data_IF_958287490288
#
_entry.id   IF_958287490288
#
_cell.length_a   1.000
_cell.length_b   1.000
_cell.length_c   1.000
_cell.angle_alpha   90.00
_cell.angle_beta   90.00
_cell.angle_gamma   90.00
#
_symmetry.space_group_name_H-M   'P 1'
#
loop_
_entity.id
_entity.type
_entity.pdbx_description
1 polymer ?
#
# COMPACT_ATOMS: atom_id res chain seq x y z
N UNK A 1 -22.05 10.28 -32.24
CA UNK A 1 -23.12 9.57 -31.29
C UNK A 1 -22.52 8.31 -30.48
N UNK A 2 -21.46 7.67 -31.04
CA UNK A 2 -21.29 6.79 -29.93
C UNK A 2 -19.90 7.19 -28.80
N UNK A 3 -19.10 8.15 -28.98
CA UNK A 3 -18.43 8.75 -27.67
C UNK A 3 -19.08 8.64 -26.63
N UNK A 4 -20.34 9.58 -26.43
CA UNK A 4 -20.79 9.74 -25.16
C UNK A 4 -21.76 8.35 -24.80
N UNK A 5 -22.04 7.55 -25.36
CA UNK A 5 -22.35 5.69 -24.82
C UNK A 5 -21.14 5.35 -24.37
N UNK A 6 -20.28 5.17 -24.90
CA UNK A 6 -19.35 4.34 -24.11
C UNK A 6 -18.60 4.71 -22.85
N UNK A 7 -18.49 6.06 -22.66
CA UNK A 7 -18.16 6.65 -21.37
C UNK A 7 -18.98 6.41 -20.57
N UNK A 8 -20.63 6.36 -20.73
CA UNK A 8 -21.66 5.56 -19.90
C UNK A 8 -21.25 4.54 -19.06
N UNK A 9 -20.54 3.69 -20.17
CA UNK A 9 -20.77 2.04 -19.85
C UNK A 9 -19.27 1.98 -19.09
N UNK A 10 -17.77 3.00 -19.20
CA UNK A 10 -16.86 2.65 -18.46
C UNK A 10 -17.33 3.65 -16.97
N UNK A 11 -17.92 4.81 -17.10
CA UNK A 11 -18.50 5.02 -15.43
C UNK A 11 -19.09 4.14 -14.41
N UNK A 12 -19.90 3.86 -14.95
CA UNK A 12 -20.89 2.23 -14.92
C UNK A 12 -19.87 1.77 -14.24
N UNK A 13 -18.96 1.03 -14.58
CA UNK A 13 -17.95 0.31 -14.44
C UNK A 13 -16.91 0.40 -13.25
N UNK A 14 -16.06 2.06 -13.38
CA UNK A 14 -16.02 2.23 -12.60
C UNK A 14 -16.40 2.23 -11.17
N UNK A 15 -18.00 2.48 -11.31
CA UNK A 15 -18.80 2.92 -9.90
C UNK A 15 -18.33 1.98 -9.39
N UNK A 16 -19.00 0.67 -9.65
CA UNK A 16 -18.62 -1.00 -9.49
C UNK A 16 -18.01 -1.21 -8.75
N UNK A 17 -16.97 -1.24 -9.87
CA UNK A 17 -15.27 -1.15 -9.26
C UNK A 17 -15.10 -0.40 -7.76
N UNK A 18 -15.50 0.76 -7.71
CA UNK A 18 -15.71 1.49 -6.39
C UNK A 18 -15.78 0.91 -4.97
N UNK A 19 -17.66 0.45 -5.38
CA UNK A 19 -18.25 0.00 -4.69
C UNK A 19 -17.78 -1.45 -4.21
N UNK A 20 -17.32 -2.40 -5.14
CA UNK A 20 -16.24 -3.51 -4.63
C UNK A 20 -15.18 -3.42 -3.90
N UNK A 21 -14.32 -2.20 -4.03
CA UNK A 21 -13.03 -2.37 -2.84
C UNK A 21 -13.49 -1.55 -1.67
N UNK A 22 -14.40 -0.91 -1.81
CA UNK A 22 -15.17 -0.39 -0.39
C UNK A 22 -14.34 0.84 0.77
N UNK A 23 -13.61 1.56 -1.00
CA UNK A 23 -12.72 2.81 -0.34
C UNK A 23 -12.87 3.91 -1.14
N UNK A 24 -14.52 4.51 -0.42
CA UNK A 24 -15.06 5.96 -0.88
C UNK A 24 -14.84 6.33 -2.41
N UNK A 25 -15.10 7.17 -2.66
CA UNK A 25 -14.81 7.74 -4.27
C UNK A 25 -13.73 7.89 -4.65
N UNK A 26 -13.82 7.79 -5.82
CA UNK A 26 -12.65 7.54 -6.49
C UNK A 26 -11.59 9.34 -6.89
N UNK A 27 -12.33 10.14 -6.60
CA UNK A 27 -11.86 11.29 -6.71
C UNK A 27 -11.13 12.21 -4.99
N UNK A 28 -11.09 10.75 -4.59
CA UNK A 28 -10.11 11.07 -3.04
C UNK A 28 -8.83 9.64 -3.05
N UNK A 29 -8.67 9.02 -4.10
CA UNK A 29 -8.01 7.83 -4.05
C UNK A 29 -6.55 8.75 -4.05
N UNK A 30 -5.34 7.91 -3.50
CA UNK A 30 -3.46 8.36 -3.26
C UNK A 30 -3.12 7.51 -3.91
N UNK A 31 -2.09 7.46 -4.57
CA UNK A 31 -1.25 6.85 -5.19
C UNK A 31 -1.18 5.13 -4.33
N UNK A 32 -1.24 5.27 -3.48
CA UNK A 32 -1.65 3.63 -2.37
C UNK A 32 -2.85 3.14 -2.84
N UNK A 33 -4.10 3.79 -3.14
CA UNK A 33 -5.06 3.13 -3.50
C UNK A 33 -5.02 2.39 -4.84
N UNK A 34 -4.81 3.44 -5.74
CA UNK A 34 -4.66 2.42 -7.34
C UNK A 34 -3.45 1.19 -6.97
N UNK A 35 -2.54 1.38 -6.50
CA UNK A 35 -1.91 0.41 -5.77
C UNK A 35 -2.62 -1.22 -5.58
N UNK A 36 -3.14 -0.93 -4.33
CA UNK A 36 -4.10 -1.72 -4.05
C UNK A 36 -4.82 -2.13 -4.69
N UNK A 37 -5.70 -1.30 -5.78
CA UNK A 37 -6.64 -1.32 -6.51
C UNK A 37 -5.77 -2.45 -7.79
N UNK A 38 -4.64 -2.05 -8.45
CA UNK A 38 -3.89 -2.62 -9.37
C UNK A 38 -3.82 -4.38 -8.56
N UNK A 39 -3.70 -4.65 -7.56
CA UNK A 39 -2.96 -5.90 -6.87
C UNK A 39 -4.52 -6.36 -6.58
N UNK A 40 -5.79 -5.98 -6.48
CA UNK A 40 -6.77 -6.25 -6.42
C UNK A 40 -7.63 -6.67 -7.32
N UNK A 41 -7.23 -6.25 -8.77
CA UNK A 41 -7.48 -6.85 -9.99
C UNK A 41 -6.36 -7.85 -10.66
N UNK A 42 -4.99 -7.73 -10.03
CA UNK A 42 -4.18 -8.79 -10.03
C UNK A 42 -5.00 -9.95 -9.51
N UNK A 43 -5.36 -10.01 -8.32
CA UNK A 43 -5.50 -11.55 -7.21
C UNK A 43 -6.70 -11.79 -8.46
N UNK A 44 -7.87 -10.89 -8.60
CA UNK A 44 -8.92 -11.42 -9.00
C UNK A 44 -9.10 -12.09 -11.01
N UNK A 45 -8.37 -10.98 -11.47
CA UNK A 45 -8.39 -11.51 -12.91
C UNK A 45 -7.21 -12.09 -13.50
N UNK A 46 -5.95 -12.41 -12.73
CA UNK A 46 -4.81 -12.83 -13.44
C UNK A 46 -4.00 -11.58 -14.25
N UNK A 47 -4.59 -10.45 -14.54
CA UNK A 47 -4.02 -9.86 -15.21
C UNK A 47 -3.45 -8.25 -14.43
N UNK A 48 -2.58 -7.98 -14.55
CA UNK A 48 -2.13 -6.65 -14.24
C UNK A 48 -2.13 -5.31 -14.58
N UNK A 49 -3.12 -4.36 -14.59
CA UNK A 49 -2.83 -3.03 -14.71
C UNK A 49 -2.44 -2.39 -13.86
N UNK A 50 -1.02 -1.37 -15.04
CA UNK A 50 -0.53 -0.35 -14.13
C UNK A 50 -1.12 0.89 -13.15
N UNK A 51 -0.94 1.34 -12.28
CA UNK A 51 -1.15 2.55 -11.51
C UNK A 51 -0.93 3.41 -12.39
N UNK A 52 -0.30 3.74 -13.23
CA UNK A 52 -0.37 5.04 -14.28
C UNK A 52 -1.82 4.97 -15.37
N UNK A 53 -2.11 3.27 -15.78
CA UNK A 53 -2.85 3.25 -16.42
C UNK A 53 -4.44 3.82 -15.65
N UNK A 54 -4.41 3.01 -14.77
CA UNK A 54 -5.56 2.77 -13.59
C UNK A 54 -5.64 4.73 -13.65
N UNK A 55 -5.00 5.54 -12.80
CA UNK A 55 -5.24 6.86 -12.50
C UNK A 55 -5.63 7.93 -13.66
N UNK A 56 -5.19 7.20 -15.31
CA UNK A 56 -5.62 7.76 -16.25
C UNK A 56 -6.88 7.19 -16.55
N UNK A 57 -7.68 6.10 -16.51
CA UNK A 57 -8.74 5.49 -16.77
C UNK A 57 -10.01 6.38 -15.56
N UNK A 58 -9.27 7.11 -14.46
CA UNK A 58 -10.15 7.48 -13.44
C UNK A 58 -9.98 9.34 -13.66
N UNK A 59 -9.68 9.48 -14.74
CA UNK A 59 -9.35 10.85 -14.75
C UNK A 59 -8.55 11.42 -14.01
N UNK A 60 -7.63 11.31 -12.93
CA UNK A 60 -6.44 11.64 -12.22
C UNK A 60 -5.19 11.95 -13.24
N UNK A 61 -5.30 11.65 -14.27
CA UNK A 61 -4.19 12.21 -15.82
C UNK A 61 -4.58 12.23 -16.87
N UNK A 62 -3.92 13.25 -17.46
CA UNK A 62 -4.84 13.88 -18.76
C UNK A 62 -4.58 12.33 -19.62
N UNK A 63 -6.18 12.03 -20.66
CA UNK A 63 -6.14 11.25 -21.35
C UNK A 63 -6.43 11.37 -22.28
N UNK A 64 -6.56 11.60 -23.44
CA UNK A 64 -7.76 11.70 -24.39
C UNK A 64 -7.85 10.66 -25.43
N UNK A 65 -7.70 9.43 -24.97
CA UNK A 65 -8.03 8.07 -26.00
C UNK A 65 -8.73 7.49 -24.75
N UNK A 66 -9.76 6.40 -25.81
CA UNK A 66 -10.74 5.31 -25.41
C UNK A 66 -9.82 4.10 -24.37
N UNK A 67 -9.45 3.75 -23.42
CA UNK A 67 -8.81 2.58 -22.93
C UNK A 67 -8.40 1.09 -23.81
N UNK A 68 -8.00 0.58 -24.07
CA UNK A 68 -7.86 -0.54 -25.17
C UNK A 68 -8.77 -1.97 -24.47
N UNK A 69 -9.14 -2.19 -25.60
CA UNK A 69 -10.82 -3.07 -25.16
C UNK A 69 -9.99 -4.48 -24.22
N UNK A 70 -8.25 -4.61 -23.73
CA UNK A 70 -7.44 -5.63 -23.22
C UNK A 70 -8.51 -4.71 -21.47
N UNK A 71 -8.12 -3.82 -21.60
CA UNK A 71 -8.12 -2.83 -20.30
C UNK A 71 -9.48 -3.06 -19.86
N UNK A 72 -10.35 -2.67 -20.64
CA UNK A 72 -12.43 -2.95 -20.58
C UNK A 72 -12.81 -4.24 -20.24
N UNK A 73 -12.04 -4.85 -21.01
CA UNK A 73 -12.40 -6.64 -20.63
C UNK A 73 -11.71 -6.80 -19.48
N UNK A 74 -11.02 -6.15 -18.76
CA UNK A 74 -9.99 -6.37 -17.57
C UNK A 74 -10.75 -5.83 -15.95
N UNK A 75 -11.69 -4.55 -16.42
CA UNK A 75 -11.99 -4.00 -15.40
C UNK A 75 -13.62 -4.62 -15.49
N UNK A 76 -14.38 -5.15 -16.17
CA UNK A 76 -15.22 -5.77 -16.47
C UNK A 76 -15.15 -7.39 -15.72
N UNK A 77 -13.95 -8.01 -15.80
CA UNK A 77 -13.79 -9.08 -15.12
C UNK A 77 -13.41 -9.37 -13.85
N UNK A 78 -12.87 -7.91 -13.56
CA UNK A 78 -13.02 -7.20 -12.33
C UNK A 78 -13.79 -6.66 -11.77
N UNK A 79 -15.22 -6.07 -12.44
CA UNK A 79 -16.36 -6.28 -11.99
C UNK A 79 -17.28 -7.23 -11.65
N UNK A 80 -16.83 -8.62 -12.20
CA UNK A 80 -17.70 -10.07 -12.01
C UNK A 80 -18.29 -10.55 -13.44
N UNK A 81 -18.01 -9.93 -14.26
CA UNK A 81 -18.20 -10.53 -16.18
C UNK A 81 -17.57 -10.37 -16.82
N UNK A 82 -17.48 -11.54 -17.69
CA UNK A 82 -16.47 -12.55 -18.37
C UNK A 82 -15.88 -11.76 -19.23
N UNK A 83 -16.72 -10.41 -19.84
CA UNK A 83 -15.52 -9.55 -21.14
C UNK A 83 -16.37 -8.35 -20.82
N UNK A 84 -15.68 -7.22 -21.18
CA UNK A 84 -16.79 -6.18 -21.84
C UNK A 84 -17.69 -6.20 -22.60
N UNK A 85 -18.52 -6.94 -23.71
CA UNK A 85 -19.58 -6.93 -24.33
C UNK A 85 -20.68 -7.85 -23.22
N UNK A 86 -20.03 -8.84 -22.28
CA UNK A 86 -21.18 -9.20 -21.74
C UNK A 86 -21.68 -8.15 -20.55
N UNK A 87 -20.43 -7.12 -19.91
CA UNK A 87 -20.84 -6.20 -19.13
C UNK A 87 -21.69 -4.81 -19.77
N UNK A 88 -21.57 -4.77 -21.24
CA UNK A 88 -22.83 -3.88 -21.49
C UNK A 88 -24.06 -4.28 -21.86
N UNK A 89 -23.96 -5.28 -22.20
CA UNK A 89 -25.25 -5.84 -22.61
C UNK A 89 -25.95 -6.44 -21.14
N UNK A 90 -25.48 -6.30 -19.88
CA UNK A 90 -25.95 -6.47 -18.60
C UNK A 90 -26.92 -5.20 -18.45
N UNK A 91 -26.10 -4.00 -18.62
CA UNK A 91 -26.05 -2.37 -18.04
C UNK A 91 -27.53 -2.53 -19.26
N UNK A 92 -27.71 -2.48 -20.66
CA UNK A 92 -28.10 -2.96 -21.82
C UNK A 92 -29.88 -3.58 -21.31
N UNK A 93 -29.77 -4.39 -20.61
CA UNK A 93 -30.76 -5.54 -20.04
C UNK A 93 -31.64 -4.68 -18.90
N UNK A 94 -30.81 -4.12 -18.10
CA UNK A 94 -31.39 -3.24 -16.78
C UNK A 94 -31.86 -2.05 -17.62
N UNK A 95 -31.65 -1.30 -18.47
CA UNK A 95 -32.52 -0.36 -19.19
C UNK A 95 -33.74 -0.65 -19.42
N UNK A 96 -33.90 -1.75 -20.01
CA UNK A 96 -35.42 -2.42 -20.72
C UNK A 96 -36.55 -2.93 -19.75
N UNK A 97 -36.11 -2.72 -18.24
CA UNK A 97 -36.35 -3.73 -17.32
C UNK A 97 -37.55 -2.14 -16.27
N UNK A 98 -37.15 -0.99 -16.93
CA UNK A 98 -38.33 -0.06 -15.81
C UNK A 98 -39.40 0.53 -17.17
N UNK A 99 -40.13 -0.23 -17.73
CA UNK A 99 -41.10 0.47 -18.11
C UNK A 99 -42.72 -0.66 -17.76
N UNK A 100 -43.37 0.04 -16.52
CA UNK A 100 -44.75 -0.89 -16.23
C UNK A 100 -45.66 -1.54 -16.97
N UNK A 101 -46.08 -2.41 -16.75
CA UNK A 101 -47.54 -2.89 -17.77
C UNK A 101 -47.54 -3.08 -19.08
N UNK A 102 -48.20 -4.51 -19.03
CA UNK A 102 -49.47 -5.16 -18.92
C UNK A 102 -49.48 -6.54 -19.27
N UNK A 103 -49.86 -7.69 -19.23
CA UNK A 103 -50.08 -8.83 -19.76
C UNK A 103 -50.69 -9.01 -21.06
N UNK A 104 -50.17 -9.95 -21.56
CA UNK A 104 -51.30 -11.03 -22.22
C UNK A 104 -50.12 -12.44 -22.34
N UNK A 105 -51.77 -13.45 -22.12
CA UNK A 105 -51.05 -14.88 -22.65
C UNK A 105 -51.21 -15.50 -23.98
N UNK A 106 -50.30 -16.19 -24.62
CA UNK A 106 -50.40 -17.81 -24.64
C UNK A 106 -49.46 -17.98 -25.59
N UNK A 107 -49.01 -19.80 -25.62
CA UNK A 107 -49.25 -20.53 -26.35
C UNK A 107 -47.20 -21.15 -26.74
N UNK A 108 -46.87 -21.55 -25.85
CA UNK A 108 -45.89 -23.30 -26.46
C UNK A 108 -45.83 -23.72 -27.48
N UNK A 109 -44.45 -23.98 -28.01
CA UNK A 109 -44.05 -24.73 -28.52
C UNK A 109 -42.32 -24.55 -28.93
N UNK A 110 -41.61 -24.98 -27.95
CA UNK A 110 -40.19 -24.85 -28.15
C UNK A 110 -39.53 -26.03 -27.39
N UNK A 111 -40.21 -27.00 -26.84
CA UNK A 111 -39.49 -28.13 -25.92
C UNK A 111 -39.31 -29.30 -26.93
N UNK A 112 -38.67 -29.34 -27.74
CA UNK A 112 -37.67 -30.58 -28.75
C UNK A 112 -36.50 -30.64 -28.61
N UNK A 113 -36.06 -29.44 -28.39
CA UNK A 113 -34.30 -29.69 -28.22
C UNK A 113 -32.88 -29.42 -27.56
N UNK A 114 -33.32 -29.86 -26.27
CA UNK A 114 -32.37 -30.35 -25.20
C UNK A 114 -32.09 -32.21 -24.98
N UNK A 115 -31.62 -32.93 -26.02
CA UNK A 115 -30.92 -33.56 -25.73
C UNK A 115 -29.54 -34.16 -26.39
N UNK A 116 -28.67 -33.14 -27.05
CA UNK A 116 -27.32 -33.27 -28.03
C UNK A 116 -26.28 -32.39 -27.08
N UNK A 117 -26.29 -31.18 -26.14
CA UNK A 117 -25.58 -30.44 -26.37
C UNK A 117 -24.75 -30.66 -24.77
N UNK A 118 -25.37 -31.33 -23.23
CA UNK A 118 -25.11 -31.84 -22.45
C UNK A 118 -23.23 -32.68 -22.62
N UNK A 119 -23.44 -33.36 -23.61
CA UNK A 119 -22.08 -34.86 -23.52
C UNK A 119 -21.34 -34.10 -23.94
N UNK A 120 -21.42 -32.91 -25.37
CA UNK A 120 -20.18 -32.50 -25.84
C UNK A 120 -18.98 -31.87 -24.83
N UNK A 121 -20.02 -31.12 -23.96
CA UNK A 121 -19.85 -30.05 -22.89
C UNK A 121 -18.93 -31.37 -21.84
N UNK A 122 -19.12 -31.99 -21.46
CA UNK A 122 -18.20 -33.21 -20.64
C UNK A 122 -16.78 -33.16 -20.90
N UNK A 123 -17.10 -33.84 -22.75
CA UNK A 123 -15.89 -34.26 -23.35
C UNK A 123 -14.89 -33.18 -23.56
N UNK A 124 -15.68 -31.53 -23.77
CA UNK A 124 -14.62 -30.84 -23.47
C UNK A 124 -13.54 -30.47 -22.38
N UNK A 125 -14.58 -30.68 -21.54
CA UNK A 125 -13.95 -29.86 -20.29
C UNK A 125 -13.06 -31.21 -19.63
N UNK A 126 -12.71 -32.44 -19.70
CA UNK A 126 -12.13 -33.74 -20.06
C UNK A 126 -11.10 -33.72 -21.10
N UNK A 127 -10.72 -32.94 -21.81
CA UNK A 127 -9.87 -32.76 -22.52
C UNK A 127 -9.23 -31.88 -22.84
N UNK A 128 -9.85 -30.30 -21.93
CA UNK A 128 -9.20 -29.80 -21.30
C UNK A 128 -8.66 -30.03 -20.27
N UNK A 129 -7.26 -30.04 -20.43
CA UNK A 129 -6.33 -31.23 -18.72
C UNK A 129 -5.85 -29.67 -18.56
N UNK A 130 -6.26 -30.05 -17.35
CA UNK A 130 -5.74 -29.00 -16.09
C UNK A 130 -4.14 -28.67 -15.66
N UNK A 131 -3.47 -28.22 -16.76
CA UNK A 131 -1.76 -28.78 -16.35
C UNK A 131 -1.43 -27.63 -14.64
N UNK A 132 -1.41 -29.29 -14.07
CA UNK A 132 -1.33 -29.38 -12.79
C UNK A 132 0.11 -28.76 -12.76
N UNK A 133 0.38 -27.56 -12.90
CA UNK A 133 1.84 -27.30 -12.52
C UNK A 133 2.78 -27.82 -11.85
N UNK A 134 3.78 -28.75 -12.30
CA UNK A 134 4.88 -29.67 -11.86
C UNK A 134 4.95 -28.46 -10.47
N UNK A 135 4.51 -29.55 -9.19
CA UNK A 135 5.56 -28.78 -8.16
C UNK A 135 7.14 -28.84 -8.27
N UNK A 136 7.29 -28.19 -8.55
CA UNK A 136 9.15 -27.97 -8.71
C UNK A 136 9.27 -27.05 -7.17
N UNK A 137 10.37 -28.61 -6.89
CA UNK A 137 10.80 -27.98 -5.72
C UNK A 137 11.91 -26.33 -5.92
N UNK A 138 10.73 -25.25 -5.41
CA UNK A 138 11.32 -23.96 -5.40
C UNK A 138 12.09 -23.48 -4.00
N UNK A 139 13.21 -23.05 -3.99
CA UNK A 139 13.98 -22.57 -2.37
C UNK A 139 14.14 -21.06 -2.69
N UNK A 140 13.90 -20.69 -1.82
CA UNK A 140 14.65 -18.83 -1.67
C UNK A 140 14.49 -18.69 -0.32
N UNK A 141 15.84 -17.49 0.39
CA UNK A 141 16.14 -17.36 1.23
C UNK A 141 17.23 -16.67 1.03
N UNK A 142 17.46 -15.49 1.91
CA UNK A 142 18.05 -14.09 1.91
C UNK A 142 19.91 -14.00 2.71
N UNK A 143 20.69 -13.83 2.74
CA UNK A 143 21.75 -13.14 3.83
C UNK A 143 22.01 -11.59 3.86
N UNK A 144 21.89 -11.39 4.79
CA UNK A 144 22.70 -9.99 4.61
C UNK A 144 24.31 -9.78 5.12
N UNK A 145 24.72 -8.77 4.46
CA UNK A 145 26.25 -8.67 3.74
C UNK A 145 26.66 -8.37 5.39
N UNK A 146 25.45 -7.58 6.24
CA UNK A 146 26.72 -7.00 6.99
C UNK A 146 24.55 -6.89 8.34
N UNK A 147 24.99 -7.06 9.53
CA UNK A 147 23.79 -7.40 10.47
C UNK A 147 23.42 -6.74 10.81
N UNK A 148 23.53 -5.02 10.54
CA UNK A 148 22.75 -3.90 10.81
C UNK A 148 23.32 -2.86 10.22
N UNK A 149 22.18 -1.49 10.01
CA UNK A 149 22.76 -0.26 9.35
C UNK A 149 22.69 -0.36 7.57
N UNK A 150 22.10 0.37 7.07
CA UNK A 150 22.15 0.89 5.62
C UNK A 150 22.92 1.95 5.03
N UNK A 151 23.15 1.60 3.86
CA UNK A 151 22.39 0.89 3.41
C UNK A 151 23.04 -0.97 2.91
N UNK A 152 22.44 -1.47 2.85
CA UNK A 152 22.59 -3.14 3.29
C UNK A 152 22.33 -3.86 1.96
N UNK A 153 23.61 -4.48 1.49
CA UNK A 153 23.45 -5.35 0.67
C UNK A 153 22.99 -6.90 0.78
N UNK A 154 21.61 -7.10 0.12
CA UNK A 154 21.08 -8.71 0.43
C UNK A 154 21.45 -9.61 -0.61
N UNK A 155 22.27 -10.84 -0.45
CA UNK A 155 22.45 -12.08 -1.15
C UNK A 155 21.24 -12.79 -1.02
N UNK A 156 20.43 -12.98 -2.05
CA UNK A 156 18.86 -14.06 -2.29
C UNK A 156 19.76 -14.95 -2.89
N UNK A 157 19.53 -16.41 -2.18
CA UNK A 157 19.94 -17.69 -2.97
C UNK A 157 18.79 -18.20 -3.34
N UNK A 158 18.21 -19.15 -4.27
CA UNK A 158 17.09 -19.18 -4.79
C UNK A 158 17.16 -20.63 -5.85
N UNK A 159 16.30 -21.25 -5.97
CA UNK A 159 16.25 -22.35 -7.33
C UNK A 159 14.64 -21.98 -7.52
N UNK A 160 15.31 -21.43 -8.99
CA UNK A 160 14.16 -21.42 -9.76
C UNK A 160 14.38 -22.52 -10.92
N UNK A 161 14.99 -23.33 -11.08
CA UNK A 161 15.03 -24.66 -12.37
C UNK A 161 13.74 -24.99 -12.67
N UNK A 162 12.68 -25.07 -11.94
CA UNK A 162 11.69 -25.80 -12.47
C UNK A 162 10.72 -25.12 -12.62
N UNK A 163 10.82 -23.89 -13.18
CA UNK A 163 10.12 -22.68 -13.79
C UNK A 163 10.04 -23.40 -15.42
N UNK A 164 10.72 -24.24 -16.05
CA UNK A 164 10.47 -24.56 -17.31
C UNK A 164 10.77 -23.14 -18.43
N UNK A 165 10.10 -22.84 -19.03
CA UNK A 165 9.78 -21.61 -20.10
C UNK A 165 9.46 -20.88 -19.85
N UNK A 166 8.59 -19.90 -18.24
CA UNK A 166 8.31 -19.18 -17.39
C UNK A 166 9.59 -18.12 -16.78
N UNK A 167 9.40 -17.03 -17.65
CA UNK A 167 10.18 -16.03 -16.78
C UNK A 167 10.14 -16.04 -15.20
N UNK A 168 11.06 -15.84 -14.48
CA UNK A 168 11.64 -15.91 -12.77
C UNK A 168 11.76 -14.15 -12.58
N UNK A 169 10.79 -14.47 -11.31
CA UNK A 169 11.50 -12.33 -10.98
C UNK A 169 11.26 -12.34 -9.67
N UNK A 170 12.16 -11.77 -8.71
CA UNK A 170 12.35 -11.38 -7.76
C UNK A 170 12.04 -9.86 -6.88
N UNK A 171 10.77 -10.10 -5.88
CA UNK A 171 10.57 -8.66 -5.62
C UNK A 171 11.20 -8.43 -4.48
N UNK A 172 11.78 -7.63 -3.89
CA UNK A 172 12.48 -7.54 -2.89
C UNK A 172 11.87 -6.72 -1.57
N UNK A 173 10.07 -5.89 -1.86
CA UNK A 173 9.54 -5.79 -0.68
C UNK A 173 7.96 -6.05 -1.43
N UNK A 174 6.77 -5.61 -0.53
CA UNK A 174 5.24 -5.62 -0.68
C UNK A 174 5.23 -5.75 -2.25
N UNK A 175 5.63 -4.49 -2.70
CA UNK A 175 5.56 -4.15 -4.38
C UNK A 175 6.35 -4.79 -5.07
N UNK A 176 5.19 -5.32 -5.77
CA UNK A 176 5.47 -6.67 -6.81
C UNK A 176 5.77 -5.78 -8.16
N UNK A 177 5.19 -4.58 -8.15
CA UNK A 177 5.65 -3.92 -9.55
C UNK A 177 7.29 -3.70 -9.99
N UNK A 178 7.77 -3.41 -8.61
CA UNK A 178 9.57 -3.19 -8.22
C UNK A 178 10.08 -4.56 -8.85
N UNK A 179 9.44 -5.76 -9.04
CA UNK A 179 10.30 -7.18 -9.42
C UNK A 179 11.15 -7.10 -10.88
N UNK A 180 11.97 -7.25 -10.44
CA UNK A 180 13.05 -7.77 -11.03
C UNK A 180 13.58 -9.30 -12.03
N UNK A 181 13.47 -8.93 -13.30
CA UNK A 181 14.07 -10.45 -13.89
C UNK A 181 15.01 -11.07 -13.50
N UNK A 182 15.10 -12.50 -13.06
CA UNK A 182 16.27 -13.10 -13.07
C UNK A 182 16.61 -14.37 -13.35
N UNK A 183 17.32 -14.91 -13.74
CA UNK A 183 17.88 -16.06 -14.58
C UNK A 183 17.38 -17.62 -13.77
N UNK A 184 16.56 -18.08 -14.41
CA UNK A 184 15.67 -19.55 -13.71
C UNK A 184 17.25 -19.90 -13.15
N UNK A 185 17.96 -20.05 -14.34
CA UNK A 185 19.47 -21.19 -14.21
C UNK A 185 21.07 -20.41 -13.31
N UNK A 186 20.58 -19.61 -12.45
CA UNK A 186 20.88 -18.89 -11.63
C UNK A 186 20.73 -19.27 -10.42
N UNK A 187 21.55 -19.33 -9.27
CA UNK A 187 21.58 -19.50 -8.09
C UNK A 187 21.18 -18.41 -6.76
N UNK A 188 21.37 -17.10 -7.67
CA UNK A 188 22.02 -16.12 -6.56
C UNK A 188 21.38 -14.91 -7.35
N UNK A 189 20.97 -13.57 -6.20
CA UNK A 189 20.54 -12.64 -7.01
C UNK A 189 20.97 -11.11 -5.96
N UNK A 190 21.65 -10.00 -5.84
CA UNK A 190 22.17 -9.59 -4.76
C UNK A 190 21.27 -8.48 -5.16
N UNK A 191 21.00 -7.40 -4.14
CA UNK A 191 20.04 -6.57 -3.88
C UNK A 191 20.36 -5.10 -2.94
N UNK A 192 20.41 -4.08 -3.07
CA UNK A 192 20.68 -3.02 -1.67
C UNK A 192 19.56 -2.54 -1.09
N UNK A 193 19.29 -2.42 0.03
CA UNK A 193 18.56 -2.17 0.96
C UNK A 193 19.24 -0.51 1.37
N UNK A 194 18.35 1.04 1.15
CA UNK A 194 18.47 2.29 0.80
C UNK A 194 18.18 2.40 2.55
N UNK A 195 17.14 1.81 2.83
CA UNK A 195 16.22 2.17 3.89
C UNK A 195 15.64 0.86 4.90
N UNK A 196 16.00 1.09 5.94
CA UNK A 196 16.08 -0.47 7.04
C UNK A 196 14.03 -0.60 6.96
N UNK A 197 13.96 -1.36 7.46
CA UNK A 197 12.17 -2.22 7.61
C UNK A 197 12.47 -3.05 7.41
N UNK A 198 10.81 -4.07 7.46
CA UNK A 198 10.74 -5.15 7.14
C UNK A 198 10.24 -5.64 6.58
N UNK A 199 10.78 -6.55 5.25
CA UNK A 199 10.43 -6.91 3.85
C UNK A 199 9.84 -8.36 3.62
N UNK A 200 8.61 -8.52 3.10
CA UNK A 200 8.67 -9.69 2.33
C UNK A 200 8.95 -10.03 0.82
N UNK A 201 10.11 -10.51 0.98
CA UNK A 201 10.85 -10.30 -0.59
C UNK A 201 9.88 -11.72 -1.20
N UNK A 202 9.56 -12.04 -2.46
CA UNK A 202 9.36 -12.76 -3.14
C UNK A 202 9.57 -13.58 -4.51
N UNK A 203 9.98 -15.12 -4.48
CA UNK A 203 10.29 -16.07 -5.18
C UNK A 203 9.19 -15.80 -6.33
N UNK A 204 9.10 -15.12 -7.78
CA UNK A 204 7.63 -15.70 -8.67
C UNK A 204 8.24 -16.32 -10.18
N UNK A 205 7.09 -17.02 -10.29
CA UNK A 205 7.18 -17.90 -12.00
C UNK A 205 6.28 -17.56 -12.50
N UNK A 206 6.53 -16.36 -13.88
CA UNK A 206 5.44 -16.17 -14.57
C UNK A 206 4.75 -14.58 -13.62
N UNK A 207 3.38 -15.13 -13.19
CA UNK A 207 2.50 -13.90 -12.70
C UNK A 207 2.35 -14.64 -10.92
N UNK A 208 2.96 -15.91 -10.83
CA UNK A 208 2.71 -16.38 -9.44
C UNK A 208 3.88 -16.29 -8.42
N UNK A 209 3.70 -16.00 -7.30
CA UNK A 209 4.44 -16.10 -6.15
C UNK A 209 4.62 -17.35 -5.53
N UNK A 210 5.64 -18.08 -6.03
CA UNK A 210 5.88 -19.31 -5.68
C UNK A 210 7.23 -19.85 -4.28
N UNK A 211 7.41 -18.84 -3.54
CA UNK A 211 8.13 -18.53 -2.32
C UNK A 211 8.08 -16.87 -1.52
N UNK A 212 7.91 -17.17 -0.69
CA UNK A 212 8.10 -15.70 0.12
C UNK A 212 9.50 -16.17 1.24
N UNK A 213 9.83 -15.06 1.83
CA UNK A 213 10.97 -15.19 2.20
C UNK A 213 10.86 -13.81 3.25
N UNK A 214 11.09 -13.79 4.55
CA UNK A 214 10.58 -12.41 5.34
C UNK A 214 12.48 -11.94 5.58
N UNK A 215 12.11 -10.59 5.81
CA UNK A 215 13.52 -10.02 5.81
C UNK A 215 13.94 -8.56 6.33
N UNK A 216 14.47 -8.28 7.22
CA UNK A 216 14.37 -7.88 8.57
C UNK A 216 15.92 -6.58 8.51
N UNK A 217 15.48 -5.43 7.96
CA UNK A 217 17.31 -4.73 7.67
C UNK A 217 16.79 -3.91 8.90
N UNK A 218 17.79 -4.09 10.28
CA UNK A 218 18.03 -3.38 11.39
C UNK A 218 18.47 -2.07 11.38
N UNK A 219 18.48 -1.41 11.98
CA UNK A 219 18.79 0.37 11.51
C UNK A 219 20.43 0.41 12.64
N UNK A 220 19.97 -0.16 13.60
CA UNK A 220 21.38 -0.17 14.81
C UNK A 220 21.21 1.54 15.18
N UNK A 221 19.89 1.90 15.73
CA UNK A 221 19.56 3.25 16.00
C UNK A 221 19.09 3.75 14.92
N UNK A 222 19.12 5.11 15.50
CA UNK A 222 18.11 6.24 14.68
C UNK A 222 19.09 6.61 13.67
N UNK A 223 18.56 6.47 12.21
CA UNK A 223 19.27 6.91 11.05
C UNK A 223 18.26 7.96 10.33
N UNK A 224 18.31 9.16 10.03
CA UNK A 224 18.09 10.36 9.48
C UNK A 224 18.67 10.08 8.13
N UNK A 225 17.66 10.49 7.32
CA UNK A 225 17.99 10.28 5.77
C UNK A 225 16.87 11.37 4.80
N UNK A 226 17.42 12.48 3.87
CA UNK A 226 16.46 12.42 2.74
C UNK A 226 16.46 11.77 1.85
N UNK A 227 14.70 11.60 1.94
CA UNK A 227 14.17 10.65 0.28
C UNK A 227 14.75 11.44 -0.98
N UNK A 228 14.82 10.86 -1.90
CA UNK A 228 14.57 10.99 -3.30
C UNK A 228 14.16 10.10 -4.27
N UNK A 229 13.59 9.21 -3.40
CA UNK A 229 12.87 7.96 -4.31
C UNK A 229 13.56 7.36 -5.55
N UNK A 230 15.35 7.42 -5.27
CA UNK A 230 16.50 6.69 -5.90
C UNK A 230 17.70 5.95 -4.87
N UNK A 231 18.61 7.26 -4.44
CA UNK A 231 19.33 6.32 -3.11
C UNK A 231 19.09 7.44 -2.31
N UNK A 232 18.70 7.42 -0.83
CA UNK A 232 18.79 8.83 -0.09
C UNK A 232 20.06 9.32 0.42
N UNK A 233 19.88 10.48 0.36
CA UNK A 233 20.96 11.24 1.49
C UNK A 233 21.24 10.71 2.85
N UNK A 234 22.27 10.20 3.25
CA UNK A 234 22.37 10.22 4.70
C UNK A 234 22.77 10.99 5.85
N UNK A 235 22.14 11.40 6.62
CA UNK A 235 22.71 12.72 7.54
C UNK A 235 23.70 11.81 8.41
N UNK A 236 24.58 12.46 8.80
CA UNK A 236 25.60 11.87 9.83
C UNK A 236 24.91 11.56 11.15
N UNK A 237 25.19 10.40 12.29
CA UNK A 237 25.01 10.39 13.10
C UNK A 237 24.83 11.80 14.52
N UNK A 238 26.40 12.10 14.21
CA UNK A 238 26.14 13.32 14.59
C UNK A 238 25.59 14.95 14.65
N UNK A 239 25.20 14.96 13.53
CA UNK A 239 24.53 15.91 12.48
C UNK A 239 22.84 16.03 13.40
N UNK A 240 22.14 14.90 13.07
CA UNK A 240 20.71 14.95 13.80
C UNK A 240 20.93 14.11 15.22
N UNK A 241 21.36 13.49 15.72
CA UNK A 241 21.37 12.64 17.29
C UNK A 241 22.31 14.04 18.69
N UNK A 242 20.73 14.62 19.04
CA UNK A 242 21.40 15.39 20.31
C UNK A 242 20.95 15.26 21.22
N UNK A 243 22.18 14.50 22.02
CA UNK A 243 21.39 13.92 23.73
C UNK A 243 20.26 12.90 23.54
N UNK A 244 19.47 13.30 23.98
CA UNK A 244 18.00 12.17 24.27
C UNK A 244 16.36 13.21 22.92
N UNK A 245 17.44 13.66 21.92
CA UNK A 245 16.74 14.57 21.04
C UNK A 245 17.23 14.23 19.37
N UNK A 246 16.57 13.64 18.95
CA UNK A 246 16.33 13.59 17.09
C UNK A 246 16.13 14.89 16.42
N UNK A 247 16.73 15.87 16.01
CA UNK A 247 16.81 16.44 15.34
C UNK A 247 17.45 16.84 13.63
N UNK A 248 16.59 17.81 13.00
CA UNK A 248 17.26 18.09 11.49
C UNK A 248 17.05 19.60 11.63
N UNK A 249 17.00 20.39 11.86
CA UNK A 249 17.58 21.71 11.05
C UNK A 249 17.53 22.23 9.96
N UNK A 250 17.10 23.41 9.30
CA UNK A 250 17.22 24.05 8.18
C UNK A 250 19.27 24.20 8.06
N UNK A 251 19.74 24.66 8.79
CA UNK A 251 21.36 24.84 8.57
C UNK A 251 21.77 23.40 8.38
N UNK A 252 21.27 22.31 9.03
CA UNK A 252 22.21 20.64 8.54
C UNK A 252 21.28 20.43 7.50
N UNK A 253 20.28 21.03 6.90
CA UNK A 253 19.58 20.53 5.43
C UNK A 253 20.70 21.52 4.35
N UNK A 254 20.75 22.65 4.85
CA UNK A 254 21.56 24.01 3.67
C UNK A 254 23.26 23.20 3.48
N UNK A 255 23.73 22.61 5.05
CA UNK A 255 25.25 22.18 5.22
C UNK A 255 25.14 20.79 3.69
N UNK A 256 24.19 20.43 3.37
CA UNK A 256 24.11 19.56 2.15
C UNK A 256 23.97 20.02 0.87
N UNK A 257 23.48 21.38 0.59
CA UNK A 257 23.10 21.57 -0.50
C UNK A 257 21.74 21.52 -1.18
N UNK A 258 20.96 21.18 -0.11
CA UNK A 258 19.68 21.27 -0.58
C UNK A 258 19.01 22.63 -0.31
N UNK A 259 17.66 22.73 -0.79
CA UNK A 259 16.86 24.13 -0.19
C UNK A 259 15.78 24.06 0.50
N UNK A 260 15.23 24.84 1.21
CA UNK A 260 13.98 24.54 1.60
C UNK A 260 12.85 24.38 0.47
N UNK A 261 12.67 25.59 0.19
CA UNK A 261 12.14 26.40 -1.04
C UNK A 261 12.18 25.94 -2.19
N UNK A 262 11.09 26.15 -3.21
CA UNK A 262 9.93 26.28 -3.02
C UNK A 262 9.40 25.42 -2.40
N UNK A 263 10.30 23.33 -2.83
CA UNK A 263 9.40 22.57 -1.96
C UNK A 263 10.32 22.01 -0.97
N UNK A 264 10.36 21.44 0.00
CA UNK A 264 11.23 21.09 1.17
C UNK A 264 11.32 20.04 0.82
N UNK A 265 12.61 19.32 1.41
CA UNK A 265 13.03 17.50 0.81
C UNK A 265 12.41 17.09 2.02
N UNK A 266 11.76 15.68 1.36
CA UNK A 266 11.54 15.17 2.38
C UNK A 266 12.45 14.15 3.54
N UNK A 267 11.70 14.42 4.56
CA UNK A 267 13.69 14.12 5.40
C UNK A 267 12.73 12.64 6.52
N UNK A 268 13.29 11.84 6.97
CA UNK A 268 12.12 10.73 7.49
C UNK A 268 13.34 10.05 8.52
N UNK A 269 13.03 9.86 9.58
CA UNK A 269 13.76 9.32 11.07
C UNK A 269 13.31 8.31 10.86
N UNK A 270 13.86 6.77 11.16
CA UNK A 270 14.07 5.79 11.09
C UNK A 270 14.54 4.97 12.23
N UNK A 271 13.70 4.10 12.79
CA UNK A 271 14.64 3.26 13.96
C UNK A 271 13.94 1.62 13.76
N UNK A 272 14.66 0.66 13.57
CA UNK A 272 14.23 -0.24 13.07
C UNK A 272 15.05 -1.57 13.74
N UNK A 273 14.30 -2.48 14.68
CA UNK A 273 15.04 -3.38 15.87
C UNK A 273 14.23 -4.50 16.18
N UNK A 274 14.77 -5.42 16.74
CA UNK A 274 13.97 -6.23 17.57
C UNK A 274 12.98 -5.96 18.19
N UNK A 275 11.90 -5.90 18.67
CA UNK A 275 10.85 -4.96 18.97
C UNK A 275 10.58 -6.53 20.56
N UNK A 276 11.49 -7.68 20.55
CA UNK A 276 11.21 -8.63 21.65
C UNK A 276 9.84 -8.90 21.76
N UNK A 277 8.93 -8.99 20.50
CA UNK A 277 7.40 -9.94 20.67
C UNK A 277 6.58 -8.68 20.94
N UNK A 278 6.58 -7.60 20.97
CA UNK A 278 5.57 -6.39 21.16
C UNK A 278 4.91 -5.91 20.13
N UNK A 279 3.64 -7.11 20.23
CA UNK A 279 2.37 -6.76 18.98
C UNK A 279 1.23 -5.68 19.21
N UNK A 280 0.87 -5.52 17.70
CA UNK A 280 0.39 -4.44 17.21
C UNK A 280 -1.64 -4.27 17.94
N UNK A 281 -1.73 -5.37 18.90
CA UNK A 281 -3.22 -5.21 19.73
C UNK A 281 -2.94 -5.02 21.10
N UNK A 282 -1.82 -4.92 21.24
CA UNK A 282 -1.90 -4.85 22.96
C UNK A 282 -0.38 -3.73 23.16
N UNK A 283 -0.44 -2.75 22.95
CA UNK A 283 1.04 -1.93 23.17
C UNK A 283 0.27 -0.38 24.09
N UNK A 284 1.35 0.32 24.64
CA UNK A 284 1.66 1.62 24.37
C UNK A 284 2.69 2.14 23.70
N UNK A 285 2.47 3.65 23.05
CA UNK A 285 3.52 4.35 22.60
C UNK A 285 3.47 5.52 22.50
N UNK A 286 4.43 6.16 22.60
CA UNK A 286 4.40 7.77 23.43
C UNK A 286 5.66 8.24 22.42
N UNK A 287 5.64 9.44 21.99
CA UNK A 287 6.70 10.44 21.79
C UNK A 287 6.20 11.57 21.62
N UNK A 288 7.05 12.80 21.33
CA UNK A 288 7.46 14.23 21.07
C UNK A 288 7.99 14.35 20.51
N UNK A 289 6.93 15.61 19.34
CA UNK A 289 7.01 16.23 17.70
C UNK A 289 6.89 17.50 17.78
N UNK A 290 8.08 17.81 17.46
CA UNK A 290 8.16 19.44 16.55
C UNK A 290 8.55 19.44 15.15
N UNK A 291 7.80 20.45 14.25
CA UNK A 291 8.34 20.78 13.38
C UNK A 291 7.69 22.15 13.63
N UNK A 292 8.87 23.36 12.93
CA UNK A 292 8.40 24.84 12.73
C UNK A 292 8.49 25.39 11.74
N UNK A 293 9.09 24.61 10.41
CA UNK A 293 9.24 24.99 9.20
C UNK A 293 7.60 25.24 8.66
N UNK A 294 7.31 26.51 8.23
CA UNK A 294 5.91 26.96 7.95
C UNK A 294 5.51 27.18 6.63
N UNK A 295 6.72 27.25 5.47
CA UNK A 295 7.25 28.18 4.04
C UNK A 295 6.91 27.12 3.53
N UNK A 296 6.92 27.71 2.09
CA UNK A 296 6.24 27.23 0.72
C UNK A 296 5.17 26.47 0.54
N UNK A 297 5.89 25.35 0.01
CA UNK A 297 4.56 23.84 0.19
C UNK A 297 4.63 23.42 1.43
N UNK A 298 5.12 23.80 2.61
CA UNK A 298 5.00 22.91 3.85
C UNK A 298 4.51 23.79 4.90
N UNK A 299 4.05 24.94 4.11
CA UNK A 299 3.08 25.73 5.15
C UNK A 299 1.83 24.68 6.13
N UNK A 300 1.27 23.89 5.87
CA UNK A 300 0.41 22.21 6.71
C UNK A 300 1.31 21.74 7.64
N UNK A 301 2.65 21.65 7.33
CA UNK A 301 3.33 20.96 8.20
C UNK A 301 3.45 20.07 8.59
N UNK A 302 2.87 18.96 7.54
CA UNK A 302 2.61 17.66 7.59
C UNK A 302 4.03 16.54 8.13
N UNK A 303 3.55 16.09 8.96
CA UNK A 303 4.17 15.11 9.54
C UNK A 303 3.33 13.59 9.47
N UNK A 304 3.86 12.81 9.31
CA UNK A 304 3.36 11.53 9.63
C UNK A 304 4.18 10.69 10.58
N UNK A 305 3.59 9.94 11.42
CA UNK A 305 4.19 8.92 12.23
C UNK A 305 3.82 7.73 12.02
N UNK A 306 4.95 6.85 12.08
CA UNK A 306 4.57 5.35 11.52
C UNK A 306 4.81 4.18 12.73
N UNK A 307 4.11 3.47 12.45
CA UNK A 307 4.24 2.42 13.87
C UNK A 307 4.48 1.16 12.95
N UNK A 308 5.87 0.76 12.58
CA UNK A 308 5.87 -0.24 11.23
C UNK A 308 5.30 -1.44 12.19
N UNK A 309 4.92 -2.84 11.47
CA UNK A 309 4.68 -3.73 11.53
C UNK A 309 5.08 -4.91 10.65
N UNK A 310 4.99 -5.92 11.41
CA UNK A 310 5.03 -6.98 10.07
C UNK A 310 3.93 -7.35 9.35
N UNK A 311 3.96 -6.81 8.37
CA UNK A 311 3.05 -7.07 6.72
C UNK A 311 1.84 -6.06 7.10
N UNK A 312 2.28 -4.66 7.73
CA UNK A 312 1.13 -3.84 8.28
C UNK A 312 1.39 -2.90 8.44
N UNK A 313 1.03 -1.73 9.37
CA UNK A 313 1.33 -0.23 9.30
C UNK A 313 0.21 0.29 10.14
N UNK A 314 0.64 1.43 11.03
CA UNK A 314 -0.32 2.50 11.84
C UNK A 314 0.63 3.81 11.04
N UNK A 315 -0.48 4.45 10.25
CA UNK A 315 0.13 6.00 10.25
C UNK A 315 -0.91 6.80 10.55
N UNK A 316 0.09 7.96 11.46
CA UNK A 316 -0.97 9.10 11.86
C UNK A 316 -0.06 9.68 11.91
N UNK A 317 -1.11 10.63 11.03
CA UNK A 317 -1.15 12.33 10.59
C UNK A 317 -0.96 13.35 11.91
N UNK A 318 -0.24 14.26 11.46
CA UNK A 318 -0.25 15.55 11.98
C UNK A 318 -0.25 16.97 11.25
N UNK A 319 -0.99 17.80 11.60
CA UNK A 319 -0.39 19.22 10.49
C UNK A 319 -1.05 20.40 11.57
N UNK A 320 -0.28 21.25 11.01
CA UNK A 320 -1.29 22.62 11.36
C UNK A 320 -2.56 22.38 11.28
N UNK A 321 -3.39 23.32 12.71
CA UNK A 321 -4.56 23.38 12.49
C UNK A 321 -5.76 23.94 11.28
N UNK A 322 -5.06 24.67 10.60
CA UNK A 322 -5.66 25.14 9.25
C UNK A 322 -5.68 23.93 8.29
N UNK A 323 -5.03 23.03 8.45
CA UNK A 323 -4.70 21.42 7.27
C UNK A 323 -5.36 20.56 7.56
N UNK A 324 -6.29 20.72 8.41
CA UNK A 324 -6.81 18.96 8.74
C UNK A 324 -7.63 18.42 7.72
N UNK A 325 -8.04 19.37 6.52
CA UNK A 325 -9.04 18.96 5.49
C UNK A 325 -8.38 17.40 4.65
N UNK A 326 -7.24 17.41 4.21
CA UNK A 326 -6.46 16.22 3.48
C UNK A 326 -6.12 15.40 4.41
N UNK A 327 -6.46 14.72 5.69
CA UNK A 327 -5.76 13.95 6.88
C UNK A 327 -6.22 12.67 6.37
N UNK A 328 -5.13 11.79 6.25
CA UNK A 328 -5.48 10.03 6.31
C UNK A 328 -4.85 9.20 6.96
N UNK A 329 -5.69 8.67 8.19
CA UNK A 329 -5.22 7.96 9.25
C UNK A 329 -5.63 6.50 8.63
N UNK A 330 -4.25 5.66 9.24
CA UNK A 330 -4.27 4.44 9.03
C UNK A 330 -3.60 3.84 10.07
N UNK A 331 -5.15 2.52 10.41
CA UNK A 331 -3.92 1.79 11.66
C UNK A 331 -4.80 0.11 10.88
N UNK A 332 -3.64 -0.55 10.44
CA UNK A 332 -3.81 -2.56 10.60
C UNK A 332 -5.24 -2.50 9.66
N UNK A 333 -5.19 -2.17 8.53
CA UNK A 333 -6.23 -1.93 7.47
C UNK A 333 -7.56 -1.56 7.48
N UNK A 334 -7.50 -0.65 8.30
CA UNK A 334 -8.42 0.69 8.73
C UNK A 334 -8.63 2.12 8.72
N UNK A 335 -8.96 2.39 7.31
CA UNK A 335 -9.05 4.00 6.93
C UNK A 335 -9.46 4.68 6.84
N UNK A 336 -9.21 6.27 7.81
CA UNK A 336 -10.01 7.46 8.31
C UNK A 336 -9.78 8.22 7.86
N UNK A 337 -10.49 9.03 7.00
CA UNK A 337 -9.91 10.29 6.39
C UNK A 337 -10.95 11.42 6.77
N UNK A 338 -10.30 12.79 7.07
CA UNK A 338 -11.15 13.83 7.23
C UNK A 338 -12.11 13.97 6.33
N UNK A 339 -12.46 13.87 5.40
CA UNK A 339 -13.80 14.06 4.51
C UNK A 339 -15.03 12.96 5.10
N UNK A 340 -14.67 11.94 5.67
CA UNK A 340 -16.13 11.45 6.45
C UNK A 340 -15.98 11.12 7.84
N UNK A 341 -14.79 11.95 8.27
CA UNK A 341 -15.07 11.77 10.02
C UNK A 341 -14.22 12.23 10.57
N UNK A 342 -14.27 13.10 11.83
CA UNK A 342 -13.71 14.25 12.48
C UNK A 342 -12.10 13.35 13.43
N UNK A 343 -11.20 14.55 12.47
CA UNK A 343 -10.04 14.70 12.16
C UNK A 343 -9.50 15.64 13.24
N UNK A 344 -10.18 16.65 13.20
CA UNK A 344 -9.75 18.02 13.89
C UNK A 344 -8.87 18.00 15.06
N UNK A 345 -8.66 17.17 15.67
CA UNK A 345 -7.62 16.99 16.84
C UNK A 345 -6.38 16.61 16.64
N UNK A 346 -5.95 16.01 15.36
CA UNK A 346 -5.02 15.80 14.76
C UNK A 346 -3.81 17.25 14.21
N UNK A 347 -5.23 18.28 14.54
CA UNK A 347 -4.34 19.64 13.77
C UNK A 347 -4.18 19.69 14.74
N UNK A 348 -2.53 20.51 14.67
CA UNK A 348 -1.78 20.85 16.19
C UNK A 348 -0.91 22.49 15.75
N UNK A 349 -0.51 22.82 16.84
CA UNK A 349 0.27 24.07 16.72
C UNK A 349 1.90 23.24 16.77
N UNK A 350 2.79 22.88 15.50
CA UNK A 350 3.74 21.99 15.45
C UNK A 350 4.99 22.79 15.62
N UNK A 351 4.70 23.79 15.79
CA UNK A 351 6.25 24.68 16.41
C UNK A 351 6.22 24.67 17.76
N UNK A 352 5.45 24.05 18.71
CA UNK A 352 5.40 24.11 20.30
C UNK A 352 5.48 22.02 20.02
N UNK A 353 6.29 21.62 20.81
CA UNK A 353 6.45 19.81 21.33
C UNK A 353 4.70 19.73 21.59
N UNK A 354 4.52 18.77 20.60
CA UNK A 354 3.10 17.98 20.14
C UNK A 354 3.40 16.34 21.29
N UNK A 355 3.17 15.96 22.12
CA UNK A 355 2.97 14.89 22.31
C UNK A 355 1.86 13.59 22.35
N UNK A 356 2.19 12.76 21.25
CA UNK A 356 1.66 11.76 20.63
C UNK A 356 1.22 10.27 21.78
N UNK A 357 -0.05 10.48 22.21
CA UNK A 357 0.42 9.47 22.61
C UNK A 357 -0.32 8.06 21.98
N UNK A 358 -0.13 6.48 21.71
CA UNK A 358 -1.02 5.28 21.54
C UNK A 358 -1.65 4.26 21.71
N UNK A 359 -2.65 3.87 22.31
CA UNK A 359 -3.20 2.69 23.44
C UNK A 359 -3.84 1.61 22.54
N UNK A 360 -3.80 0.65 22.90
CA UNK A 360 -4.16 -0.52 22.08
C UNK A 360 -4.33 -1.29 22.96
N UNK A 361 -5.25 -1.94 23.47
CA UNK A 361 -6.16 -3.18 24.11
C UNK A 361 -7.16 -4.17 23.32
N UNK A 362 -6.95 -5.30 23.13
CA UNK A 362 -7.49 -6.23 22.63
C UNK A 362 -8.20 -5.58 20.91
N UNK A 363 -6.87 -5.21 20.03
CA UNK A 363 -7.46 -4.01 18.53
C UNK A 363 -7.98 -2.88 19.00
N UNK A 364 -8.62 -2.49 19.94
CA UNK A 364 -9.14 -1.52 20.59
C UNK A 364 -8.27 -0.46 20.41
N UNK A 365 -7.57 0.77 19.20
CA UNK A 365 -6.41 1.47 19.43
C UNK A 365 -6.91 3.19 19.56
N UNK A 366 -6.52 3.56 20.76
CA UNK A 366 -6.59 5.02 20.88
C UNK A 366 -5.35 5.96 20.45
N UNK A 367 -5.98 7.07 20.02
CA UNK A 367 -4.72 8.21 20.09
C UNK A 367 -4.49 9.24 20.48
N UNK A 368 -3.91 10.06 21.42
CA UNK A 368 -4.18 11.16 22.40
C UNK A 368 -2.95 11.54 21.73
N UNK A 369 -3.58 13.07 21.86
CA UNK A 369 -2.74 14.04 21.48
C UNK A 369 -2.86 15.17 22.50
N UNK A 370 -1.53 15.73 23.37
CA UNK A 370 -1.18 16.42 24.10
C UNK A 370 -2.35 15.99 25.31
N UNK A 371 -2.48 14.92 25.66
CA UNK A 371 -3.78 14.47 26.70
C UNK A 371 -5.14 14.41 26.35
N UNK A 372 -5.74 14.95 25.16
CA UNK A 372 -6.78 14.65 24.93
C UNK A 372 -6.76 13.52 24.03
N UNK A 373 -7.99 12.89 24.28
CA UNK A 373 -8.13 11.74 22.83
C UNK A 373 -9.04 12.60 21.46
N UNK A 374 -7.55 12.17 20.65
CA UNK A 374 -7.64 12.77 19.44
C UNK A 374 -9.18 11.31 18.40
N UNK A 375 -8.75 10.38 18.78
CA UNK A 375 -9.65 9.42 17.56
C UNK A 375 -9.44 7.99 18.42
N UNK A 376 -10.21 6.82 17.95
CA UNK A 376 -10.46 5.65 18.44
C UNK A 376 -11.45 4.79 17.17
N UNK A 377 -10.26 3.25 17.34
CA UNK A 377 -10.75 2.60 15.69
C UNK A 377 -10.91 1.38 16.86
N UNK A 378 -11.36 -0.09 16.08
CA UNK A 378 -11.21 -0.92 16.03
C UNK A 378 -10.31 -1.47 15.04
N UNK A 379 -9.70 -2.15 14.81
CA UNK A 379 -8.72 -2.40 13.30
C UNK A 379 -9.01 -3.98 12.98
N UNK A 380 -9.00 -4.30 11.67
CA UNK A 380 -9.82 -5.39 11.44
C UNK A 380 -8.44 -6.50 10.93
N UNK A 381 -7.47 -6.33 10.71
CA UNK A 381 -6.42 -7.24 10.16
C UNK A 381 -5.76 -8.16 11.62
N UNK A 382 -5.36 -9.18 11.20
CA UNK A 382 -4.78 -10.39 12.31
C UNK A 382 -3.30 -9.33 12.96
N UNK A 383 -3.34 -9.25 14.37
CA UNK A 383 -2.24 -8.66 14.96
C UNK A 383 -1.12 -9.07 14.72
N UNK A 384 -0.11 -8.44 14.61
CA UNK A 384 1.40 -8.34 14.32
C UNK A 384 2.16 -8.22 14.93
N UNK A 385 3.64 -8.54 15.42
CA UNK A 385 5.12 -7.68 15.73
C UNK A 385 5.04 -6.42 15.21
N UNK A 386 5.01 -5.62 16.01
CA UNK A 386 5.79 -4.20 15.89
C UNK A 386 7.46 -4.32 15.58
N UNK A 387 7.97 -3.84 14.61
CA UNK A 387 8.88 -3.82 13.90
C UNK A 387 10.09 -2.83 14.69
N UNK A 388 9.72 -1.65 14.40
CA UNK A 388 10.29 0.00 14.61
C UNK A 388 9.07 1.10 14.28
N UNK A 389 9.95 2.13 14.28
CA UNK A 389 9.28 3.56 13.73
C UNK A 389 9.47 4.22 12.47
N UNK A 390 8.79 5.05 12.40
CA UNK A 390 9.40 5.72 11.14
C UNK A 390 8.76 7.15 11.69
N UNK A 391 9.33 8.43 11.22
CA UNK A 391 8.53 9.47 11.12
C UNK A 391 8.87 10.36 9.53
N UNK A 392 7.67 10.72 9.32
CA UNK A 392 8.26 11.49 7.90
C UNK A 392 7.45 13.21 8.08
N UNK A 393 8.45 13.84 7.58
CA UNK A 393 8.62 15.23 7.67
C UNK A 393 8.94 16.02 6.32
N UNK A 394 8.48 17.36 6.09
CA UNK A 394 9.30 17.94 4.57
C UNK A 394 9.81 18.92 5.51
N UNK A 395 11.24 18.91 4.99
CA UNK A 395 11.71 19.95 5.59
C UNK A 395 12.62 19.58 6.76
N UNK A 396 12.54 20.39 7.83
CA UNK A 396 13.00 20.42 9.25
C UNK A 396 12.25 19.52 10.17
N UNK A 397 12.61 18.50 10.91
CA UNK A 397 11.98 17.72 11.78
C UNK A 397 12.62 17.60 13.29
N UNK A 398 12.11 17.67 14.25
CA UNK A 398 12.60 16.95 15.67
C UNK A 398 11.60 16.19 16.74
N UNK A 399 12.48 14.96 16.96
CA UNK A 399 11.61 14.35 18.13
C UNK A 399 12.35 13.88 19.28
N UNK A 400 11.57 13.78 20.34
CA UNK A 400 12.20 12.60 21.30
C UNK A 400 10.87 12.43 22.24
N UNK A 401 11.59 11.46 23.50
CA UNK A 401 10.90 11.20 24.31
C UNK A 401 10.13 9.77 23.76
N UNK A 402 10.77 8.97 22.67
CA UNK A 402 10.33 8.03 21.94
C UNK A 402 10.31 6.94 23.06
N UNK A 403 9.19 6.34 22.90
CA UNK A 403 9.15 4.51 24.11
C UNK A 403 7.81 3.76 23.60
N UNK A 404 8.10 2.98 23.60
CA UNK A 404 6.77 1.52 23.59
C UNK A 404 6.89 0.52 24.57
N UNK A 405 5.89 0.46 25.04
CA UNK A 405 5.78 -0.54 26.64
C UNK A 405 4.73 -1.33 25.75
N UNK A 406 4.72 -2.72 26.75
CA UNK A 406 3.41 -4.11 26.69
C UNK A 406 4.21 -4.50 27.75
N UNK A 407 2.75 -4.39 28.38
CA UNK A 407 2.79 -4.93 30.02
C UNK A 407 4.22 -4.51 30.68
N UNK A 408 4.87 -5.06 31.24
CA UNK A 408 6.58 -4.67 32.12
C UNK A 408 7.40 -4.65 30.89
N UNK A 409 7.55 -4.81 29.60
CA UNK A 409 8.60 -4.31 28.78
C UNK A 409 8.73 -2.59 28.53
N UNK A 410 9.74 -2.43 29.04
CA UNK A 410 9.82 -0.89 28.23
C UNK A 410 11.04 -0.76 27.55
N UNK A 411 10.88 -0.16 26.03
CA UNK A 411 11.75 0.21 24.72
C UNK A 411 11.82 1.84 24.34
N UNK A 412 12.94 2.22 25.43
CA UNK A 412 13.47 3.25 24.70
C UNK A 412 14.04 4.02 24.10
N UNK A 413 13.89 5.01 22.91
CA UNK A 413 14.73 5.16 21.58
C UNK A 413 15.74 6.39 21.78
#
# INVERSE_FOLDING_TARGET
MSYNTENIYILKCLHLIETRLNRGKSVDWTTYDFEQLSEAILEATGVTLSVTTLKRIWGKLSYNNIPATTTLNTLAQFSGYKDWREFKSSIDAVKEVTTVNKEKVHNRKWMYWLAGFPILLILYFLSSGNSSANKGTYTFSSNKVISEGVPNSVVFKYDASAAGTDSVFIAQTWDISRKVAVDKDKKEYSAIYYQPGYFRAKLMVGKRIVKEHDLMITSGGWVALIDNNTVPLYLKKSEFQKDKMIEVDAATITSYNLTLQPQAPPLRFINVQDMKGIRNDNFVFETSIKNDFRQGSAVCQHVEILILCKNDVIIIPLCAKACIGDLSLYAAGKAVQSNGADLSRFGCDLSQWVQLRVETKNRHMRFIINGEEAYALDFPHPPTDIVGFQYRFNGVGAIKDTRIMQDKHIIDF
#
